data_IF_681150505811
#
_entry.id   IF_681150505811
#
_cell.length_a   1.000
_cell.length_b   1.000
_cell.length_c   1.000
_cell.angle_alpha   90.00
_cell.angle_beta   90.00
_cell.angle_gamma   90.00
#
_symmetry.space_group_name_H-M   'P 1'
#
loop_
_entity.id
_entity.type
_entity.pdbx_description
1 polymer ?
#
# COMPACT_ATOMS: atom_id res chain seq x y z
N UNK A 1 -18.97 12.57 0.01
CA UNK A 1 -19.33 11.80 -0.01
C UNK A 1 -18.61 10.52 -0.12
N UNK A 2 -19.26 9.29 0.44
CA UNK A 2 -18.01 7.49 0.04
C UNK A 2 -17.82 7.62 -1.07
N UNK A 3 -18.29 8.07 -2.46
CA UNK A 3 -18.36 7.43 -3.52
C UNK A 3 -16.86 8.46 -3.97
N UNK A 4 -17.20 10.16 -3.40
CA UNK A 4 -15.68 10.88 -3.91
C UNK A 4 -14.55 10.19 -3.07
N UNK A 5 -14.44 10.10 -1.83
CA UNK A 5 -13.30 9.66 -0.97
C UNK A 5 -12.49 8.16 -1.61
N UNK A 6 -13.12 7.20 -2.28
CA UNK A 6 -13.03 5.89 -3.31
C UNK A 6 -12.43 6.32 -4.68
N UNK A 7 -13.50 6.94 -5.41
CA UNK A 7 -12.63 7.92 -6.60
C UNK A 7 -11.20 8.39 -6.35
N UNK A 8 -10.87 9.14 -5.40
CA UNK A 8 -9.84 10.42 -5.08
C UNK A 8 -8.52 8.97 -4.86
N UNK A 9 -9.06 7.94 -4.02
CA UNK A 9 -8.05 6.90 -3.67
C UNK A 9 -7.55 5.82 -4.71
N UNK A 10 -8.97 5.57 -5.62
CA UNK A 10 -8.20 4.91 -6.67
C UNK A 10 -7.57 5.87 -8.01
N UNK A 11 -7.82 6.72 -7.82
CA UNK A 11 -7.20 8.13 -9.03
C UNK A 11 -6.04 8.49 -8.60
N UNK A 12 -5.29 8.30 -7.66
CA UNK A 12 -4.36 8.73 -7.01
C UNK A 12 -3.33 7.62 -6.95
N UNK A 13 -3.48 6.12 -6.86
CA UNK A 13 -3.34 5.42 -7.22
C UNK A 13 -2.87 4.25 -8.23
N UNK A 14 -4.04 4.84 -9.10
CA UNK A 14 -3.92 4.16 -10.45
C UNK A 14 -2.86 4.85 -11.59
N UNK A 15 -2.31 5.37 -11.64
CA UNK A 15 -0.73 5.96 -12.08
C UNK A 15 0.28 5.22 -11.78
N UNK A 16 0.29 4.75 -10.52
CA UNK A 16 1.31 4.02 -9.36
C UNK A 16 1.07 2.60 -10.27
N UNK A 17 0.06 1.93 -10.34
CA UNK A 17 -0.44 0.66 -10.63
C UNK A 17 0.37 0.37 -12.24
N UNK A 18 -0.16 0.92 -13.00
CA UNK A 18 0.40 1.72 -14.40
C UNK A 18 1.58 1.51 -14.78
N UNK A 19 2.10 1.98 -13.86
CA UNK A 19 4.02 2.23 -13.53
C UNK A 19 4.62 0.87 -13.42
N UNK A 20 4.09 0.45 -12.28
CA UNK A 20 4.54 -0.86 -11.83
C UNK A 20 4.19 -2.30 -12.76
N UNK A 21 2.74 -2.27 -13.72
CA UNK A 21 3.05 -3.24 -14.65
C UNK A 21 2.96 -2.82 -15.99
N UNK A 22 3.74 -1.82 -16.24
CA UNK A 22 4.32 -1.55 -17.08
C UNK A 22 6.09 -1.92 -17.25
N UNK A 23 6.54 -2.15 -16.12
CA UNK A 23 7.87 -2.31 -15.28
C UNK A 23 8.06 -3.89 -15.04
N UNK A 24 6.98 -4.28 -14.72
CA UNK A 24 7.11 -5.90 -14.92
C UNK A 24 6.80 -6.31 -16.06
N UNK A 25 6.17 -5.70 -17.16
CA UNK A 25 6.40 -6.29 -18.28
C UNK A 25 8.16 -5.98 -19.44
N UNK A 26 8.50 -5.16 -19.10
CA UNK A 26 9.51 -5.19 -19.61
C UNK A 26 10.53 -5.27 -18.78
N UNK A 27 10.49 -6.71 -17.56
CA UNK A 27 11.17 -7.10 -16.96
C UNK A 27 12.01 -6.32 -15.78
N UNK A 28 11.53 -5.47 -15.75
CA UNK A 28 12.16 -4.47 -14.38
C UNK A 28 11.54 -4.81 -13.10
N UNK A 29 11.65 -6.00 -12.37
CA UNK A 29 10.64 -6.25 -11.41
C UNK A 29 11.17 -5.51 -9.98
N UNK A 30 12.57 -5.55 -9.76
CA UNK A 30 13.00 -4.51 -9.30
C UNK A 30 12.33 -2.64 -8.70
N UNK A 31 12.00 -2.31 -10.13
CA UNK A 31 11.67 -1.19 -9.93
C UNK A 31 10.04 -1.05 -9.82
N UNK A 32 9.06 -1.81 -10.68
CA UNK A 32 7.60 -2.30 -10.02
C UNK A 32 7.61 -2.63 -8.51
N UNK A 33 8.74 -2.96 -7.66
CA UNK A 33 8.79 -3.12 -6.05
C UNK A 33 8.97 -1.81 -5.80
N UNK A 34 10.25 -1.16 -5.70
CA UNK A 34 10.45 -0.24 -5.45
C UNK A 34 9.32 0.87 -5.64
N UNK A 35 8.74 1.10 -6.94
CA UNK A 35 7.53 2.34 -6.90
C UNK A 35 6.46 1.45 -6.05
N UNK A 36 5.98 0.12 -5.96
CA UNK A 36 4.69 -0.09 -4.56
C UNK A 36 5.20 0.60 -3.27
N UNK A 37 6.79 0.08 -3.20
CA UNK A 37 7.31 0.36 -1.91
C UNK A 37 7.14 2.05 -1.76
N UNK A 38 7.62 2.40 -2.39
CA UNK A 38 8.09 3.81 -2.40
C UNK A 38 7.13 4.51 -2.33
N UNK A 39 5.57 4.47 -3.13
CA UNK A 39 4.88 5.60 -3.15
C UNK A 39 3.97 5.26 -2.21
N UNK A 40 3.34 3.68 -1.46
CA UNK A 40 2.73 3.58 0.06
C UNK A 40 3.64 4.69 0.95
N UNK A 41 4.67 4.49 1.43
CA UNK A 41 5.38 5.05 1.99
C UNK A 41 5.06 6.79 2.08
N UNK A 42 5.78 7.18 0.42
CA UNK A 42 5.68 8.64 0.14
C UNK A 42 4.13 9.07 0.59
N UNK A 43 3.18 8.42 0.21
CA UNK A 43 1.74 9.13 0.50
C UNK A 43 1.51 8.91 1.93
N UNK A 44 2.21 7.52 2.51
CA UNK A 44 1.49 7.76 4.23
C UNK A 44 1.88 8.48 4.81
N UNK A 45 3.62 8.91 4.84
CA UNK A 45 4.34 10.04 5.64
C UNK A 45 4.07 11.24 5.12
N UNK A 46 3.47 11.86 3.54
CA UNK A 46 3.46 13.05 2.90
C UNK A 46 1.99 13.62 3.11
N UNK A 47 0.96 12.58 3.30
CA UNK A 47 -0.66 12.68 3.56
C UNK A 47 -0.55 13.30 5.37
N UNK A 48 -0.11 12.47 6.13
CA UNK A 48 0.34 12.61 7.66
C UNK A 48 1.08 13.57 7.96
N UNK A 49 2.12 13.55 7.46
CA UNK A 49 2.99 15.09 7.83
C UNK A 49 2.26 16.25 7.18
N UNK A 50 2.04 16.37 6.22
CA UNK A 50 1.05 17.68 5.79
C UNK A 50 0.06 17.86 6.51
N UNK A 51 -0.80 16.88 6.61
CA UNK A 51 -2.30 17.14 7.60
C UNK A 51 -2.05 17.35 8.70
N UNK A 52 -0.77 16.83 9.19
CA UNK A 52 -0.45 17.61 10.94
C UNK A 52 0.39 18.63 11.23
N UNK A 53 0.71 19.27 9.60
CA UNK A 53 0.53 20.98 10.19
C UNK A 53 -0.36 21.38 9.33
N UNK A 54 -1.01 21.40 9.09
CA UNK A 54 -2.63 22.01 8.99
C UNK A 54 -3.59 22.27 9.69
N UNK A 55 -3.95 20.61 10.74
CA UNK A 55 -5.04 20.40 11.51
C UNK A 55 -4.01 19.52 12.26
N UNK A 56 -4.57 19.31 13.64
CA UNK A 56 -4.39 18.44 14.76
C UNK A 56 -5.02 16.91 14.38
N UNK A 57 -4.58 15.76 14.23
CA UNK A 57 -5.09 14.68 13.57
C UNK A 57 -5.55 13.85 15.05
N UNK A 58 -6.60 13.83 15.25
CA UNK A 58 -7.36 12.83 16.15
C UNK A 58 -6.98 11.68 15.31
N UNK A 59 -6.35 10.17 16.15
CA UNK A 59 -6.27 9.02 15.74
C UNK A 59 -6.84 7.99 16.90
N UNK A 60 -7.54 8.68 17.58
CA UNK A 60 -7.97 7.53 18.35
C UNK A 60 -8.91 6.53 18.21
N UNK A 61 -9.54 6.91 17.18
CA UNK A 61 -10.70 5.68 16.23
C UNK A 61 -9.80 4.74 15.10
N UNK A 62 -8.90 5.38 14.53
CA UNK A 62 -7.99 4.77 13.36
C UNK A 62 -6.44 4.13 13.69
N UNK A 63 -6.33 4.31 15.08
CA UNK A 63 -4.80 3.93 15.30
C UNK A 63 -4.83 2.35 14.62
N UNK A 64 -5.62 1.71 15.16
CA UNK A 64 -5.50 0.04 14.25
C UNK A 64 -5.29 -0.08 13.29
N UNK A 65 -5.92 0.78 12.42
CA UNK A 65 -6.35 0.80 10.77
C UNK A 65 -4.90 1.06 10.51
N UNK A 66 -4.35 2.22 10.74
CA UNK A 66 -3.11 2.81 10.85
C UNK A 66 -1.62 1.98 11.05
N UNK A 67 -2.26 1.03 12.23
CA UNK A 67 -0.51 0.40 13.04
C UNK A 67 -0.65 -1.06 12.07
N UNK A 68 -2.39 -1.47 11.23
CA UNK A 68 -1.94 -2.40 10.53
C UNK A 68 -1.57 -2.38 8.93
N UNK A 69 -2.09 -1.04 8.70
CA UNK A 69 -1.27 -0.75 7.14
C UNK A 69 0.27 -0.93 7.09
N UNK A 70 0.79 -0.05 7.99
CA UNK A 70 1.86 -0.06 8.39
C UNK A 70 2.93 -0.86 8.59
N UNK A 71 2.21 -1.92 9.46
CA UNK A 71 2.89 -3.09 9.43
C UNK A 71 2.85 -4.21 8.22
N UNK A 72 1.64 -4.48 6.99
CA UNK A 72 1.49 -4.71 5.93
C UNK A 72 2.43 -3.91 4.93
N UNK A 73 2.88 -2.84 5.01
CA UNK A 73 4.02 -1.96 4.11
C UNK A 73 5.36 -2.84 4.87
N UNK A 74 5.40 -2.90 5.63
CA UNK A 74 6.90 -3.63 6.69
C UNK A 74 6.97 -4.82 6.00
N UNK A 75 5.97 -6.07 6.32
CA UNK A 75 5.65 -7.27 5.80
C UNK A 75 6.20 -7.52 3.85
N UNK A 76 5.34 -6.27 3.48
CA UNK A 76 5.86 -6.45 1.97
C UNK A 76 7.54 -6.16 1.28
N UNK A 77 7.91 -4.94 2.43
CA UNK A 77 9.03 -4.76 2.71
C UNK A 77 10.14 -5.98 2.73
N UNK A 78 10.10 -6.54 3.71
CA UNK A 78 10.42 -7.93 4.76
C UNK A 78 10.25 -8.84 3.55
N UNK A 79 9.59 -9.46 2.58
CA UNK A 79 9.21 -10.02 1.97
C UNK A 79 10.25 -9.86 0.33
N UNK A 80 10.28 -8.86 0.28
CA UNK A 80 11.41 -8.35 -0.71
C UNK A 80 12.46 -8.20 -0.72
N UNK A 81 12.99 -8.26 0.70
CA UNK A 81 14.46 -7.98 1.11
C UNK A 81 15.23 -9.39 1.38
N UNK A 82 14.57 -10.66 2.15
CA UNK A 82 14.56 -11.94 2.09
C UNK A 82 14.94 -12.91 1.34
N UNK A 83 14.55 -12.01 -0.08
CA UNK A 83 14.60 -12.96 -1.43
C UNK A 83 16.13 -12.44 -1.99
N UNK A 84 17.12 -13.59 -2.50
CA UNK A 84 17.92 -13.05 -2.79
C UNK A 84 18.07 -12.69 -4.10
N UNK A 85 17.22 -12.82 -4.98
CA UNK A 85 16.82 -11.73 -6.12
C UNK A 85 15.14 -10.84 -5.70
N UNK A 86 14.72 -9.93 -5.89
CA UNK A 86 14.09 -8.50 -5.26
C UNK A 86 12.51 -8.79 -6.34
N UNK A 87 12.03 -10.41 -6.26
CA UNK A 87 10.51 -10.70 -6.81
C UNK A 87 10.25 -11.02 -5.39
N UNK A 88 8.50 -11.21 -5.45
CA UNK A 88 7.66 -11.37 -5.65
C UNK A 88 6.70 -12.88 -5.99
N UNK A 89 6.70 -13.93 -5.46
CA UNK A 89 6.64 -14.94 -6.10
C UNK A 89 4.75 -15.34 -6.64
N UNK A 90 4.76 -15.82 -7.61
CA UNK A 90 2.91 -15.91 -7.86
C UNK A 90 2.00 -15.99 -6.32
N UNK A 91 2.56 -17.34 -5.74
CA UNK A 91 2.53 -18.28 -4.40
C UNK A 91 1.97 -16.76 -3.51
N UNK A 92 3.29 -15.89 -3.69
CA UNK A 92 3.26 -14.88 -2.23
C UNK A 92 2.55 -13.81 -2.81
N UNK A 93 2.34 -13.26 -3.78
CA UNK A 93 1.50 -12.48 -4.37
C UNK A 93 0.52 -12.80 -4.39
N UNK A 94 -0.27 -14.02 -3.86
CA UNK A 94 -1.81 -14.56 -4.27
C UNK A 94 -2.07 -14.26 -2.63
N UNK A 95 -1.44 -15.01 -1.86
CA UNK A 95 -1.25 -15.20 -0.02
C UNK A 95 -1.26 -13.43 0.05
N UNK A 96 -0.81 -12.39 -0.26
CA UNK A 96 -0.73 -11.10 0.30
C UNK A 96 -2.46 -10.56 -0.69
N UNK A 97 -2.65 -10.97 -1.74
CA UNK A 97 -3.39 -10.56 -2.35
C UNK A 97 -4.61 -10.77 -1.21
N UNK A 98 -5.23 -12.32 -1.08
CA UNK A 98 -6.09 -12.81 0.18
C UNK A 98 -6.15 -12.47 1.23
N UNK A 99 -4.94 -12.02 1.73
CA UNK A 99 -4.90 -11.53 3.80
C UNK A 99 -5.32 -9.72 3.45
N UNK A 100 -5.38 -9.47 2.38
CA UNK A 100 -5.99 -8.05 2.02
C UNK A 100 -7.34 -8.32 2.18
N UNK A 101 -7.81 -8.81 1.15
CA UNK A 101 -9.34 -9.04 1.37
C UNK A 101 -9.38 -9.44 2.46
N UNK A 102 -8.91 -10.15 3.28
CA UNK A 102 -9.70 -10.64 4.35
C UNK A 102 -9.89 -9.53 5.33
N UNK A 103 -8.25 -9.09 5.50
CA UNK A 103 -8.72 -7.28 5.82
C UNK A 103 -10.15 -6.13 5.60
N UNK A 104 -9.93 -6.34 4.19
CA UNK A 104 -11.21 -5.67 3.79
C UNK A 104 -12.32 -5.81 4.66
N UNK A 105 -12.53 -7.61 4.13
CA UNK A 105 -13.69 -8.08 5.01
C UNK A 105 -13.84 -7.38 6.26
N UNK A 106 -12.89 -7.46 7.80
CA UNK A 106 -12.98 -7.47 9.03
C UNK A 106 -13.15 -6.11 8.98
N UNK A 107 -12.79 -4.83 8.82
CA UNK A 107 -12.73 -3.19 7.98
C UNK A 107 -14.20 -3.41 8.17
N UNK A 108 -15.27 -3.93 7.23
CA UNK A 108 -16.32 -3.62 6.62
C UNK A 108 -17.19 -4.09 8.03
N UNK A 109 -16.75 -5.43 8.97
CA UNK A 109 -18.07 -5.80 9.48
C UNK A 109 -17.75 -5.00 10.75
N UNK A 110 -16.72 -4.38 11.35
CA UNK A 110 -16.59 -3.40 12.41
C UNK A 110 -17.05 -2.31 12.30
#
# INVERSE_FOLDING_TARGET
GFAGFTILAIGSSLPELIVSVVALKNGKNALSLGNIIGSNFFNLFFIIGISSFVTTLSFNDYIYELVILVLYNLALVAAALIGKKFYISKREGLFILISYMVLIVYLFYR
#
